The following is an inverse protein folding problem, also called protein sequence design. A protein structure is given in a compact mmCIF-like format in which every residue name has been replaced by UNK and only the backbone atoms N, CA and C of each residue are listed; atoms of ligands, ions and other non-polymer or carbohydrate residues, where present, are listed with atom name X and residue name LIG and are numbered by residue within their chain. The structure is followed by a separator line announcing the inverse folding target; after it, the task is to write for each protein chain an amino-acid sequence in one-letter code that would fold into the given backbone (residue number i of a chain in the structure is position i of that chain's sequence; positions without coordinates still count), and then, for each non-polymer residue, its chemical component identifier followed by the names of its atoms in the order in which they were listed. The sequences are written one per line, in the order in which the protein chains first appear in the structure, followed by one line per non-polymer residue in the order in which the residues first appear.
data_IF_554149052091
#
_entry.id   IF_554149052091
#
_cell.length_a   1.000
_cell.length_b   1.000
_cell.length_c   1.000
_cell.angle_alpha   90.00
_cell.angle_beta   90.00
_cell.angle_gamma   90.00
#
_symmetry.space_group_name_H-M   'P 1'
#
loop_
_entity.id
_entity.type
_entity.pdbx_description
1 polymer ?
#
# COMPACT_ATOMS: atom_id res chain seq x y z
N UNK A 1 34.25 3.99 -6.31
CA UNK A 1 33.21 3.06 -5.96
C UNK A 1 31.78 3.48 -5.38
N UNK A 2 30.70 2.94 -6.64
CA UNK A 2 29.38 3.17 -6.53
C UNK A 2 29.20 1.91 -5.23
N UNK A 3 29.07 2.11 -4.25
CA UNK A 3 28.12 1.17 -3.38
C UNK A 3 26.46 0.93 -3.79
N UNK A 4 26.39 -0.61 -4.78
CA UNK A 4 25.29 -1.18 -5.11
C UNK A 4 24.38 -1.09 -3.64
N UNK A 5 23.61 -0.43 -3.51
CA UNK A 5 22.65 -1.04 -2.42
C UNK A 5 21.59 -1.14 -3.52
N UNK A 6 21.96 -2.68 -2.98
CA UNK A 6 20.50 -3.64 -3.56
C UNK A 6 19.46 -3.25 -2.89
N UNK A 7 18.63 -2.75 -2.74
CA UNK A 7 17.37 -2.96 -1.18
C UNK A 7 16.90 -3.99 -0.74
N UNK A 8 17.34 -4.46 0.44
CA UNK A 8 17.18 -5.36 1.25
C UNK A 8 15.88 -6.28 1.09
N UNK A 9 14.66 -5.33 1.43
CA UNK A 9 13.36 -5.75 1.12
C UNK A 9 12.57 -4.83 0.16
N UNK A 10 11.69 -5.36 -1.11
CA UNK A 10 10.45 -3.96 -1.40
C UNK A 10 11.01 -3.56 -2.32
N UNK A 11 12.28 -4.43 -3.38
CA UNK A 11 12.65 -3.26 -4.49
C UNK A 11 11.30 -4.67 -6.04
N UNK A 12 11.03 -5.62 -5.48
CA UNK A 12 9.55 -5.50 -6.70
C UNK A 12 8.29 -5.35 -6.56
N UNK A 13 8.09 -4.61 -5.44
CA UNK A 13 6.60 -3.43 -4.50
C UNK A 13 6.35 -2.95 -5.78
N UNK A 14 5.22 -2.74 -6.76
CA UNK A 14 5.14 -1.88 -7.52
C UNK A 14 4.54 -0.34 -6.57
N UNK A 15 5.05 0.91 -6.34
CA UNK A 15 4.42 2.41 -6.37
C UNK A 15 3.20 2.46 -6.62
N UNK A 16 2.28 2.61 -5.76
CA UNK A 16 1.24 3.21 -5.26
C UNK A 16 1.12 4.66 -5.33
N UNK A 17 0.22 5.85 -5.98
CA UNK A 17 0.26 7.00 -5.40
C UNK A 17 -1.02 6.85 -4.56
N UNK A 18 -1.96 5.57 -4.34
CA UNK A 18 -3.02 5.84 -3.36
C UNK A 18 -2.07 5.73 -1.77
N UNK A 19 -1.28 5.27 -1.94
CA UNK A 19 0.11 5.67 -0.68
C UNK A 19 0.91 6.34 -0.54
N UNK A 20 1.13 7.55 -1.18
CA UNK A 20 1.73 8.22 -1.41
C UNK A 20 1.77 9.42 -0.69
N UNK A 21 3.11 10.23 0.58
CA UNK A 21 2.76 11.00 1.13
C UNK A 21 2.17 12.35 0.50
N UNK A 22 2.07 12.60 -0.99
CA UNK A 22 1.65 13.64 -1.42
C UNK A 22 0.18 13.45 -2.07
N UNK A 23 -0.46 12.27 -2.10
CA UNK A 23 -1.69 12.15 -1.92
C UNK A 23 -2.37 12.87 -1.46
N UNK A 24 -3.56 13.85 -2.26
CA UNK A 24 -4.22 14.79 -1.71
C UNK A 24 -5.63 14.07 -1.38
N UNK A 25 -6.03 12.82 -2.23
CA UNK A 25 -7.56 12.33 -1.89
C UNK A 25 -7.27 11.10 -1.61
N UNK A 26 -7.53 10.75 -0.47
CA UNK A 26 -7.25 9.26 0.37
C UNK A 26 -7.94 8.38 -0.14
N UNK A 27 -9.61 8.99 -0.11
CA UNK A 27 -10.71 7.85 0.07
C UNK A 27 -11.24 7.42 -1.52
N UNK A 28 -10.21 8.13 -2.24
CA UNK A 28 -10.96 7.98 -4.01
C UNK A 28 -9.40 8.23 -4.95
N UNK A 29 -9.62 8.40 -5.83
CA UNK A 29 -8.55 8.88 -6.68
C UNK A 29 -7.50 9.32 -6.84
N UNK A 30 -6.42 9.22 -6.56
CA UNK A 30 -4.75 9.50 -6.44
C UNK A 30 -4.92 10.97 -6.91
N UNK A 31 -4.33 12.00 -6.35
CA UNK A 31 -4.44 13.26 -6.63
C UNK A 31 -2.78 13.57 -6.36
N UNK A 32 -1.97 13.84 -7.14
CA UNK A 32 -0.57 14.46 -6.65
C UNK A 32 -0.45 16.20 -6.29
N UNK A 33 -0.32 15.97 -4.92
CA UNK A 33 0.03 17.39 -4.34
C UNK A 33 0.79 18.26 -5.25
N UNK A 34 1.90 17.54 -5.74
CA UNK A 34 3.36 18.21 -6.60
C UNK A 34 3.03 18.48 -7.97
N UNK A 35 1.34 17.90 -8.71
CA UNK A 35 0.97 17.86 -9.99
C UNK A 35 2.03 16.88 -10.97
N UNK A 36 2.37 16.09 -10.62
CA UNK A 36 3.00 14.95 -11.12
C UNK A 36 2.38 14.02 -11.87
N UNK A 37 2.70 13.72 -12.90
CA UNK A 37 1.91 12.38 -13.25
C UNK A 37 3.00 11.04 -13.16
N UNK A 38 2.41 10.14 -13.26
CA UNK A 38 3.45 8.69 -12.95
C UNK A 38 3.80 8.50 -14.52
N UNK A 39 5.71 8.96 -14.43
CA UNK A 39 5.56 7.77 -16.08
C UNK A 39 5.42 6.82 -16.52
N UNK A 40 5.76 6.44 -18.03
CA UNK A 40 5.49 5.25 -18.25
C UNK A 40 6.72 4.10 -17.82
N UNK A 41 7.78 4.36 -16.74
CA UNK A 41 8.76 3.57 -16.61
C UNK A 41 8.22 2.76 -15.00
N UNK A 42 6.57 3.29 -14.75
CA UNK A 42 6.24 3.33 -13.46
C UNK A 42 6.74 3.70 -12.00
N UNK A 43 7.57 4.54 -12.10
CA UNK A 43 8.76 4.76 -11.09
C UNK A 43 8.62 6.28 -11.39
N UNK A 44 8.17 6.87 -9.81
CA UNK A 44 8.05 8.05 -9.58
C UNK A 44 9.18 8.72 -8.62
N UNK A 45 10.13 9.46 -8.68
CA UNK A 45 11.54 9.65 -8.19
C UNK A 45 10.98 10.58 -6.40
N UNK A 46 9.84 10.97 -6.72
CA UNK A 46 9.06 11.66 -5.52
C UNK A 46 8.56 10.84 -4.83
N UNK A 47 8.18 9.59 -5.32
CA UNK A 47 7.43 8.47 -4.15
C UNK A 47 8.23 8.60 -2.85
N UNK A 48 6.66 8.85 -1.99
CA UNK A 48 7.59 8.57 -0.14
C UNK A 48 5.99 7.32 0.27
N UNK A 49 6.85 6.20 0.75
CA UNK A 49 5.52 5.69 1.10
C UNK A 49 4.47 6.13 2.56
N UNK A 50 3.47 6.31 2.61
CA UNK A 50 2.65 6.60 4.22
C UNK A 50 1.64 5.04 4.23
N UNK A 51 2.17 4.78 5.31
CA UNK A 51 1.80 3.53 6.13
C UNK A 51 0.03 3.95 6.48
N UNK A 52 -0.03 5.33 6.78
CA UNK A 52 -1.55 5.60 7.42
C UNK A 52 -2.63 5.80 6.16
N UNK A 53 -2.28 5.71 5.20
CA UNK A 53 -2.89 5.23 3.89
C UNK A 53 -3.61 4.31 3.44
N UNK A 54 -2.73 3.10 4.34
CA UNK A 54 -3.46 1.63 3.51
C UNK A 54 -4.55 1.46 4.69
N UNK A 55 -5.37 1.14 3.55
CA UNK A 55 -6.77 -0.06 4.53
C UNK A 55 -6.33 -0.96 4.60
N UNK A 56 -6.53 -1.53 6.22
CA UNK A 56 -6.61 -2.51 6.54
C UNK A 56 -7.62 -3.99 5.65
N UNK A 57 -6.96 -4.98 5.19
CA UNK A 57 -8.08 -5.80 4.49
C UNK A 57 -8.89 -6.19 5.42
N UNK A 58 -10.61 -6.34 5.54
CA UNK A 58 -11.28 -6.93 6.43
C UNK A 58 -10.67 -8.67 6.14
N UNK A 59 -10.64 -8.84 7.75
CA UNK A 59 -10.46 -10.17 7.86
C UNK A 59 -12.25 -10.51 7.19
N UNK A 60 -11.84 -12.55 7.00
CA UNK A 60 -13.43 -13.23 6.21
C UNK A 60 -14.23 -13.00 7.99
N UNK A 61 -15.09 -13.25 7.22
CA UNK A 61 -16.11 -13.74 8.21
C UNK A 61 -15.55 -14.91 9.06
N UNK A 62 -16.13 -14.90 10.78
CA UNK A 62 -16.09 -15.84 10.71
C UNK A 62 -16.92 -17.11 10.57
N UNK A 63 -16.52 -18.74 11.21
CA UNK A 63 -17.49 -19.77 10.86
C UNK A 63 -18.19 -19.56 11.93
N UNK A 64 -19.68 -19.87 11.30
CA UNK A 64 -20.46 -20.23 12.36
C UNK A 64 -20.26 -21.21 13.08
N UNK A 65 -20.36 -21.56 14.30
CA UNK A 65 -20.62 -22.68 14.99
C UNK A 65 -21.32 -23.19 15.96
N UNK A 66 -21.80 -24.33 15.90
CA UNK A 66 -22.98 -24.59 16.94
C UNK A 66 -22.64 -24.54 18.44
N UNK A 67 -23.12 -24.22 19.74
CA UNK A 67 -22.54 -24.65 20.70
C UNK A 67 -22.78 -25.32 21.51
N UNK A 68 -23.46 -26.87 20.34
CA UNK A 68 -23.52 -28.44 21.18
C UNK A 68 -21.92 -28.76 20.59
N UNK A 69 -21.15 -27.74 19.93
CA UNK A 69 -19.79 -28.73 19.13
C UNK A 69 -18.53 -28.39 20.55
N UNK A 70 -18.95 -27.91 21.64
CA UNK A 70 -18.18 -27.07 22.67
C UNK A 70 -18.80 -27.96 23.98
N UNK A 71 -19.72 -28.82 24.01
CA UNK A 71 -20.44 -29.30 25.51
C UNK A 71 -18.95 -30.69 25.22
N UNK A 72 -18.63 -30.82 26.66
CA UNK A 72 -17.64 -32.08 27.04
C UNK A 72 -18.53 -33.20 27.44
#
# INVERSE_FOLDING_TARGET
MRKKTSPLFGGSVPVSCAYCDYNASPAGDPVCRLGLKLPESGKCGRYRYNPLLREPKNPPPLPEHDPEEFKL
#
